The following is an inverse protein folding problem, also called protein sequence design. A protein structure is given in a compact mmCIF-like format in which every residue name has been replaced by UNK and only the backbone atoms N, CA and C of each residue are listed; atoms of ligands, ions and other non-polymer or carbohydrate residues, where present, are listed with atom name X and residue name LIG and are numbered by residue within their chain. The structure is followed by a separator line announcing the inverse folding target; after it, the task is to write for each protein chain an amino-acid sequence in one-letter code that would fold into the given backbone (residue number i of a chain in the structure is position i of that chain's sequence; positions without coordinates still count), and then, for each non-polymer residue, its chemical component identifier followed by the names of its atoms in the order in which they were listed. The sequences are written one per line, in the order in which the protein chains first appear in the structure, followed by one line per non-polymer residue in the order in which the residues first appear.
data_IF_474164016939
#
_entry.id   IF_474164016939
#
_cell.length_a   1.000
_cell.length_b   1.000
_cell.length_c   1.000
_cell.angle_alpha   90.00
_cell.angle_beta   90.00
_cell.angle_gamma   90.00
#
_symmetry.space_group_name_H-M   'P 1'
#
loop_
_entity.id
_entity.type
_entity.pdbx_description
1 polymer ?
#
# COMPACT_ATOMS: atom_id res chain seq x y z
N UNK A 1 -4.73 -29.54 -12.80
CA UNK A 1 -5.56 -27.91 -12.50
C UNK A 1 -4.45 -27.26 -11.97
N UNK A 2 -4.22 -25.80 -12.98
CA UNK A 2 -3.05 -25.23 -13.03
C UNK A 2 -4.26 -24.03 -11.76
N UNK A 3 -4.15 -24.11 -10.26
CA UNK A 3 -4.90 -22.90 -9.90
C UNK A 3 -3.83 -21.64 -10.25
N UNK A 4 -4.76 -20.74 -11.09
CA UNK A 4 -4.38 -19.29 -10.85
C UNK A 4 -4.59 -18.11 -9.76
N UNK A 5 -3.22 -18.33 -9.53
CA UNK A 5 -2.89 -17.34 -8.09
C UNK A 5 -3.75 -16.15 -8.57
N UNK A 6 -4.67 -16.15 -8.07
CA UNK A 6 -5.42 -14.33 -7.95
C UNK A 6 -4.35 -13.63 -7.37
N UNK A 7 -3.30 -12.79 -8.28
CA UNK A 7 -2.98 -11.46 -7.59
C UNK A 7 -4.18 -10.80 -7.67
N UNK A 8 -4.22 -9.97 -6.55
CA UNK A 8 -4.81 -8.78 -6.63
C UNK A 8 -3.78 -7.29 -6.41
N UNK A 9 -4.26 -6.24 -7.76
CA UNK A 9 -3.61 -5.20 -7.71
C UNK A 9 -3.98 -4.08 -6.80
N UNK A 10 -3.10 -3.19 -5.89
CA UNK A 10 -3.93 -2.23 -5.27
C UNK A 10 -2.63 -1.23 -5.80
N UNK A 11 -3.45 0.25 -6.29
CA UNK A 11 -2.56 1.65 -6.49
C UNK A 11 -2.89 2.26 -5.57
N UNK A 12 -2.96 2.97 -4.34
CA UNK A 12 -2.98 3.37 -3.64
C UNK A 12 -1.96 5.05 -3.34
N UNK A 13 -3.03 5.91 -3.01
CA UNK A 13 -2.10 7.21 -3.17
C UNK A 13 -1.76 7.11 -1.69
N UNK A 14 -0.76 8.08 -1.43
CA UNK A 14 0.55 8.30 -0.53
C UNK A 14 0.49 9.63 0.14
N UNK A 15 0.58 9.56 1.70
CA UNK A 15 0.87 11.02 2.27
C UNK A 15 1.94 10.98 3.14
N UNK A 16 2.78 12.10 3.10
CA UNK A 16 3.74 11.91 4.14
C UNK A 16 3.45 12.77 5.66
N UNK A 17 4.28 13.43 6.76
CA UNK A 17 4.23 14.02 7.28
C UNK A 17 5.20 15.19 7.38
N UNK A 18 5.30 15.84 5.73
CA UNK A 18 6.10 16.92 5.66
C UNK A 18 5.75 17.75 4.49
N UNK A 19 5.48 19.09 4.85
CA UNK A 19 5.12 20.14 3.47
C UNK A 19 5.97 20.60 2.80
N UNK A 20 7.72 20.41 3.41
CA UNK A 20 8.55 20.44 2.73
C UNK A 20 9.10 19.69 2.33
N UNK A 21 9.20 18.34 2.09
CA UNK A 21 9.36 16.99 1.61
C UNK A 21 9.10 17.21 0.15
N UNK A 22 10.04 17.45 -1.20
CA UNK A 22 9.71 17.69 -2.01
C UNK A 22 9.96 16.08 -3.37
N UNK A 23 10.43 15.39 -2.64
CA UNK A 23 10.96 13.96 -3.35
C UNK A 23 10.33 12.71 -2.62
N UNK A 24 8.88 13.12 -2.46
CA UNK A 24 7.62 12.28 -2.45
C UNK A 24 7.57 11.12 -3.38
N UNK A 25 7.24 10.33 -2.66
CA UNK A 25 6.23 9.30 -3.83
C UNK A 25 5.23 9.37 -3.30
N UNK A 26 3.89 9.24 -4.86
CA UNK A 26 2.75 9.70 -5.03
C UNK A 26 1.47 8.22 -4.58
N UNK A 27 2.18 7.38 -5.36
CA UNK A 27 1.74 5.79 -5.34
C UNK A 27 2.04 4.81 -4.58
N UNK A 28 1.56 3.97 -3.87
CA UNK A 28 2.30 2.33 -3.78
C UNK A 28 1.37 1.46 -4.21
N UNK A 29 2.22 0.85 -5.22
CA UNK A 29 1.54 -0.69 -5.83
C UNK A 29 1.67 -1.16 -5.27
N UNK A 30 0.55 -2.55 -4.50
CA UNK A 30 0.94 -3.49 -3.89
C UNK A 30 -0.02 -4.56 -4.91
N UNK A 31 0.52 -5.68 -5.02
CA UNK A 31 0.24 -7.36 -5.74
C UNK A 31 -0.08 -7.90 -4.82
N UNK A 32 -1.20 -8.37 -4.13
CA UNK A 32 -1.32 -9.15 -3.33
C UNK A 32 -1.35 -10.56 -3.64
N UNK A 33 -0.95 -11.37 -3.21
CA UNK A 33 -0.95 -12.87 -3.59
C UNK A 33 -1.92 -13.49 -2.39
N UNK A 34 -2.38 -14.55 -2.63
CA UNK A 34 -3.12 -15.16 -1.57
C UNK A 34 -2.80 -15.28 -0.45
N UNK A 35 -1.46 -15.73 -0.40
CA UNK A 35 -0.84 -16.01 1.16
C UNK A 35 -0.89 -14.52 2.24
N UNK A 36 -0.83 -13.10 1.20
CA UNK A 36 -0.66 -12.05 1.91
C UNK A 36 -2.24 -11.26 2.13
N UNK A 37 -2.92 -11.58 1.55
CA UNK A 37 -4.69 -11.17 1.63
C UNK A 37 -4.87 -12.51 2.72
N UNK A 38 -4.63 -13.51 2.88
CA UNK A 38 -4.50 -14.15 4.22
C UNK A 38 -3.85 -13.66 5.65
N UNK A 39 -2.81 -13.36 5.55
CA UNK A 39 -2.11 -12.66 6.65
C UNK A 39 -2.72 -11.73 7.40
N UNK A 40 -3.47 -10.92 6.14
CA UNK A 40 -4.19 -9.56 6.34
C UNK A 40 -5.75 -9.84 7.20
N UNK A 41 -6.21 -11.02 6.66
CA UNK A 41 -7.71 -11.27 7.18
C UNK A 41 -7.31 -11.92 8.91
N UNK A 42 -6.18 -12.63 8.90
CA UNK A 42 -6.28 -13.15 10.20
C UNK A 42 -5.79 -12.22 11.38
N UNK A 43 -4.70 -11.61 10.77
CA UNK A 43 -4.44 -10.43 11.76
C UNK A 43 -5.45 -9.44 12.23
N UNK A 44 -6.48 -9.10 11.53
CA UNK A 44 -7.75 -8.49 11.41
C UNK A 44 -8.32 -8.91 13.02
N UNK A 45 -8.21 -10.15 12.58
CA UNK A 45 -9.52 -11.61 13.27
C UNK A 45 -8.68 -10.92 14.93
N UNK A 46 -7.47 -11.81 14.54
CA UNK A 46 -6.38 -11.42 15.97
C UNK A 46 -6.38 -10.06 17.00
N UNK A 47 -6.53 -8.83 15.87
CA UNK A 47 -6.49 -7.67 16.59
C UNK A 47 -7.95 -7.77 16.98
N UNK A 48 -9.30 -7.73 16.60
CA UNK A 48 -10.41 -7.52 17.32
C UNK A 48 -10.37 -8.58 18.76
N UNK A 49 -10.07 -9.57 18.53
CA UNK A 49 -9.93 -11.22 19.63
C UNK A 49 -9.39 -10.42 20.93
N UNK A 50 -8.51 -9.72 20.71
CA UNK A 50 -7.18 -9.14 21.48
C UNK A 50 -7.70 -7.78 21.70
N UNK A 51 -8.43 -7.05 21.01
CA UNK A 51 -9.05 -5.63 21.56
C UNK A 51 -7.62 -4.74 21.42
N UNK A 52 -6.81 -4.79 20.33
CA UNK A 52 -5.84 -4.29 20.24
C UNK A 52 -6.24 -3.50 19.29
N UNK A 53 -5.39 -1.92 19.23
CA UNK A 53 -5.76 -1.18 17.96
C UNK A 53 -5.03 -1.42 16.72
N UNK A 54 -4.21 -1.72 16.33
CA UNK A 54 -3.54 -1.94 15.33
C UNK A 54 -2.82 -3.28 15.79
N UNK A 55 -1.82 -4.41 14.64
CA UNK A 55 -0.90 -5.10 14.43
C UNK A 55 -0.14 -4.18 13.46
N UNK A 56 1.59 -4.52 13.67
CA UNK A 56 1.91 -3.85 12.63
C UNK A 56 3.43 -4.77 12.58
N UNK A 57 3.29 -5.38 11.00
CA UNK A 57 4.58 -6.47 10.76
C UNK A 57 5.42 -5.52 9.75
N UNK A 58 6.75 -5.85 9.37
CA UNK A 58 7.30 -5.66 8.58
C UNK A 58 7.23 -6.09 7.24
N UNK A 59 7.34 -5.48 6.23
CA UNK A 59 6.60 -5.78 4.94
C UNK A 59 7.03 -5.51 3.76
N UNK A 60 7.76 -5.58 3.43
CA UNK A 60 8.51 -4.21 1.65
C UNK A 60 7.61 -4.79 0.19
N UNK A 61 6.40 -5.15 0.24
CA UNK A 61 5.55 -5.63 -0.67
C UNK A 61 5.36 -4.48 -2.16
N UNK A 62 5.47 -2.96 -1.27
CA UNK A 62 4.93 -1.82 -2.18
C UNK A 62 6.52 -1.50 -3.16
N UNK A 63 5.88 -1.52 -4.29
CA UNK A 63 6.82 -0.81 -5.40
C UNK A 63 5.85 0.85 -5.32
N UNK A 64 6.99 1.53 -5.17
CA UNK A 64 6.72 2.85 -5.10
C UNK A 64 7.02 3.67 -6.82
N UNK A 65 5.42 4.81 -6.73
CA UNK A 65 5.61 5.20 -8.05
C UNK A 65 5.40 7.34 -8.01
N UNK A 66 5.60 7.92 -8.35
CA UNK A 66 5.75 9.36 -8.92
C UNK A 66 4.75 9.46 -9.98
N UNK A 67 4.02 10.59 -10.14
CA UNK A 67 3.22 10.94 -11.21
C UNK A 67 4.00 11.76 -12.23
N UNK A 68 3.94 11.12 -13.15
CA UNK A 68 4.60 11.47 -14.60
C UNK A 68 4.04 12.33 -15.26
N UNK A 69 3.85 13.76 -14.71
CA UNK A 69 3.35 14.58 -15.83
C UNK A 69 3.33 15.26 -17.11
N UNK A 70 4.40 14.63 -17.55
CA UNK A 70 5.03 15.22 -19.20
C UNK A 70 4.76 13.74 -19.62
N UNK A 71 4.61 12.65 -19.70
CA UNK A 71 3.65 11.42 -20.30
C UNK A 71 2.07 11.75 -20.67
N UNK A 72 1.47 11.08 -21.57
CA UNK A 72 0.27 11.01 -21.87
C UNK A 72 -0.55 10.12 -20.97
N UNK A 73 -1.76 10.41 -20.57
CA UNK A 73 -2.55 9.41 -19.50
C UNK A 73 -2.68 8.03 -19.96
N UNK A 74 -2.33 6.99 -18.50
CA UNK A 74 -2.19 5.62 -18.93
C UNK A 74 -4.32 5.07 -18.74
N UNK A 75 -4.86 5.05 -19.85
CA UNK A 75 -6.28 4.77 -19.40
C UNK A 75 -6.89 5.79 -19.34
N UNK A 76 -6.61 7.03 -19.82
CA UNK A 76 -7.35 7.73 -18.36
C UNK A 76 -7.27 8.28 -17.21
N UNK A 77 -6.28 7.47 -16.53
CA UNK A 77 -5.56 8.02 -15.36
C UNK A 77 -4.03 8.65 -15.74
N UNK A 78 -3.92 9.45 -14.74
CA UNK A 78 -2.36 9.64 -14.83
C UNK A 78 -0.86 8.75 -15.03
N UNK A 79 -0.43 9.18 -15.71
CA UNK A 79 0.67 8.35 -16.17
C UNK A 79 1.68 8.52 -15.12
N UNK A 80 2.81 7.07 -14.70
CA UNK A 80 3.30 7.07 -13.86
C UNK A 80 4.87 6.48 -13.74
N UNK A 81 5.60 6.82 -13.37
CA UNK A 81 7.10 6.50 -13.07
C UNK A 81 7.27 6.14 -12.39
N UNK A 82 8.76 5.11 -11.92
CA UNK A 82 9.10 4.47 -11.22
C UNK A 82 9.69 6.02 -9.97
N UNK A 83 9.79 5.70 -8.93
CA UNK A 83 9.88 6.36 -7.63
C UNK A 83 11.32 6.35 -7.69
N UNK A 84 12.16 7.05 -7.98
CA UNK A 84 14.11 7.15 -7.40
C UNK A 84 14.21 6.67 -6.04
N UNK A 85 13.53 7.38 -5.04
CA UNK A 85 13.89 7.17 -3.62
C UNK A 85 13.73 6.03 -3.44
N UNK A 86 14.51 5.95 -1.88
CA UNK A 86 14.32 4.56 -1.21
C UNK A 86 13.57 4.91 -0.15
N UNK A 87 12.95 3.71 0.36
CA UNK A 87 12.37 3.50 1.38
C UNK A 87 12.54 2.79 2.99
N UNK A 88 12.40 2.61 3.70
CA UNK A 88 12.56 2.30 4.78
C UNK A 88 11.84 2.12 6.26
N UNK A 89 11.80 0.75 6.76
CA UNK A 89 11.17 0.60 8.12
C UNK A 89 9.66 0.08 7.12
N UNK A 90 9.51 -0.22 6.23
CA UNK A 90 8.21 -0.09 5.51
C UNK A 90 7.12 -1.55 6.63
N UNK A 91 5.75 -1.42 6.93
CA UNK A 91 5.08 -2.23 7.70
C UNK A 91 3.86 -2.01 6.85
N UNK A 92 3.41 -3.33 7.20
CA UNK A 92 1.87 -3.38 6.64
C UNK A 92 1.19 -3.58 8.52
N UNK A 93 0.24 -2.50 8.32
CA UNK A 93 -0.62 -2.32 9.54
C UNK A 93 -1.55 -2.18 9.39
N UNK A 94 -2.51 -3.09 10.12
CA UNK A 94 -4.01 -3.95 10.37
C UNK A 94 -4.22 -3.62 11.49
N UNK A 95 -6.01 -3.03 11.17
CA UNK A 95 -6.54 -2.90 12.35
C UNK A 95 -8.14 -4.08 12.40
N UNK A 96 -8.75 -4.22 12.75
CA UNK A 96 -10.09 -4.97 12.70
C UNK A 96 -11.02 -5.04 11.81
N UNK A 97 -10.73 -3.49 10.98
CA UNK A 97 -12.04 -3.11 9.58
C UNK A 97 -10.91 -2.74 8.78
N UNK A 98 -9.65 -2.32 9.04
CA UNK A 98 -8.84 -1.88 7.45
C UNK A 98 -7.65 -2.19 7.76
N UNK A 99 -6.56 -1.73 6.49
CA UNK A 99 -5.37 -2.07 6.82
C UNK A 99 -4.42 -1.12 5.68
N UNK A 100 -3.47 -0.16 5.99
CA UNK A 100 -2.70 0.63 5.30
C UNK A 100 -1.08 -0.16 5.47
N UNK A 101 -0.22 1.08 4.47
CA UNK A 101 1.33 0.53 4.56
C UNK A 101 2.16 2.16 4.95
N UNK A 102 2.70 1.63 5.65
CA UNK A 102 3.73 3.17 6.26
C UNK A 102 5.15 2.50 6.69
N UNK A 103 6.22 4.10 6.54
CA UNK A 103 7.68 3.76 6.44
C UNK A 103 8.38 5.09 6.65
N UNK A 104 9.20 4.88 6.34
CA UNK A 104 10.03 6.41 6.40
C UNK A 104 10.96 6.50 4.91
N UNK A 105 11.29 7.66 4.62
CA UNK A 105 11.53 7.94 3.45
C UNK A 105 13.50 7.63 3.85
N UNK A 106 14.28 6.55 3.40
CA UNK A 106 15.26 6.62 3.68
C UNK A 106 16.43 7.78 4.10
N UNK A 107 16.98 7.98 4.80
CA UNK A 107 17.90 9.09 5.64
C UNK A 107 17.27 10.39 5.71
N UNK A 108 15.74 10.07 6.22
CA UNK A 108 14.96 11.21 6.32
C UNK A 108 14.00 10.58 8.02
N UNK A 109 13.56 11.57 8.71
CA UNK A 109 12.71 11.69 9.57
C UNK A 109 11.39 11.54 9.10
N UNK A 110 11.40 11.91 7.86
CA UNK A 110 9.63 11.99 7.25
C UNK A 110 9.45 10.38 6.61
N UNK A 111 7.78 10.43 7.10
CA UNK A 111 6.80 9.72 7.54
C UNK A 111 6.16 9.86 6.88
N UNK A 112 6.17 8.55 5.43
CA UNK A 112 4.99 7.82 4.25
C UNK A 112 4.18 6.81 5.22
N UNK A 113 2.71 6.85 4.78
CA UNK A 113 2.19 5.80 4.93
C UNK A 113 0.87 5.96 3.42
N UNK A 114 0.15 5.00 3.19
CA UNK A 114 -1.02 5.07 2.01
C UNK A 114 -2.41 5.24 2.74
N UNK A 115 -3.29 5.51 1.87
CA UNK A 115 -4.29 5.64 2.03
C UNK A 115 -5.00 4.00 2.65
N UNK A 116 -5.79 4.22 3.08
CA UNK A 116 -5.91 3.18 3.90
C UNK A 116 -7.38 2.31 3.59
N UNK A 117 -6.69 1.00 3.65
CA UNK A 117 -7.84 -0.26 2.27
C UNK A 117 -8.50 -1.11 3.51
N UNK A 118 -10.34 -0.90 3.07
CA UNK A 118 -10.47 -1.84 4.13
C UNK A 118 -10.49 -2.90 3.73
N UNK A 119 -10.73 -4.08 4.84
CA UNK A 119 -10.53 -5.52 4.49
C UNK A 119 -11.47 -6.17 3.70
N UNK A 120 -12.89 -5.64 3.61
CA UNK A 120 -13.85 -6.29 2.71
C UNK A 120 -13.53 -6.09 1.37
N UNK A 121 -12.51 -5.01 0.80
CA UNK A 121 -11.89 -4.60 -0.59
C UNK A 121 -11.45 -5.74 -0.96
N UNK A 122 -10.84 -6.63 0.05
CA UNK A 122 -10.38 -7.78 -0.51
C UNK A 122 -10.84 -9.30 -1.37
N UNK A 123 -12.13 -9.03 -1.08
CA UNK A 123 -13.52 -9.71 -1.69
C UNK A 123 -13.91 -8.77 -2.78
N UNK A 124 -13.64 -8.04 -3.07
CA UNK A 124 -14.09 -7.27 -4.50
C UNK A 124 -13.01 -7.09 -5.61
N UNK A 125 -12.97 -6.94 -6.55
CA UNK A 125 -12.70 -7.50 -7.67
C UNK A 125 -10.73 -6.84 -7.94
N UNK A 126 -10.39 -7.69 -9.39
CA UNK A 126 -9.04 -7.41 -9.27
C UNK A 126 -8.21 -6.96 -9.27
N UNK A 127 -8.36 -5.58 -9.77
CA UNK A 127 -7.61 -4.51 -9.36
C UNK A 127 -9.00 -3.18 -7.90
N UNK A 128 -7.72 -2.76 -7.44
CA UNK A 128 -8.13 -1.65 -6.27
C UNK A 128 -7.29 -0.38 -6.96
N UNK A 129 -7.86 0.60 -7.84
CA UNK A 129 -6.98 1.55 -8.28
C UNK A 129 -7.92 2.99 -8.16
N UNK A 130 -6.95 3.67 -7.15
CA UNK A 130 -7.68 5.37 -6.03
C UNK A 130 -6.54 6.19 -6.86
N UNK A 131 -6.23 5.90 -8.01
CA UNK A 131 -5.37 7.32 -8.74
C UNK A 131 -6.59 7.76 -9.42
#
# INVERSE_FOLDING_TARGET
MTETNTVKRLIIPMHDNSEFFSDNADYAIIDLDAALIERIKKLAVVVRQMKANKISEFNHTCDFRTVDWDAEPDNGKVAMKEFEGRMECSTLNVTDSDFFWSGYYKHTDVRWETDTVLIKSLDEPDILDER
#
